data_IF_442311635590
#
_entry.id   IF_442311635590
#
_cell.length_a   1.000
_cell.length_b   1.000
_cell.length_c   1.000
_cell.angle_alpha   90.00
_cell.angle_beta   90.00
_cell.angle_gamma   90.00
#
_symmetry.space_group_name_H-M   'P 1'
#
loop_
_entity.id
_entity.type
_entity.pdbx_description
1 polymer ?
#
# COMPACT_ATOMS: atom_id res chain seq x y z
N UNK A 1 2.94 -47.49 29.92
CA UNK A 1 3.69 -46.64 29.36
C UNK A 1 3.48 -46.52 28.02
N UNK A 2 2.14 -47.21 27.15
CA UNK A 2 1.94 -46.99 25.83
C UNK A 2 0.47 -46.09 25.75
N UNK A 3 -0.10 -45.36 27.24
CA UNK A 3 -1.29 -44.46 26.98
C UNK A 3 -0.94 -43.28 26.97
N UNK A 4 0.25 -43.02 27.72
CA UNK A 4 0.66 -42.14 27.50
C UNK A 4 1.87 -41.33 26.81
N UNK A 5 2.17 -42.39 25.64
CA UNK A 5 2.73 -41.88 24.14
C UNK A 5 1.34 -41.07 23.36
N UNK A 6 -0.17 -42.00 23.68
CA UNK A 6 -1.17 -41.64 22.86
C UNK A 6 -1.81 -40.25 23.02
N UNK A 7 -1.47 -39.92 24.71
CA UNK A 7 -2.32 -38.71 25.10
C UNK A 7 -1.40 -37.61 24.36
N UNK A 8 0.02 -37.96 24.43
CA UNK A 8 0.65 -36.81 23.38
C UNK A 8 0.77 -36.81 22.17
N UNK A 9 0.93 -37.81 21.12
CA UNK A 9 0.31 -37.55 19.99
C UNK A 9 -1.17 -36.82 19.54
N UNK A 10 -1.95 -37.20 20.24
CA UNK A 10 -3.23 -36.41 20.62
C UNK A 10 -3.62 -35.21 20.91
N UNK A 11 -2.55 -34.72 21.54
CA UNK A 11 -2.82 -33.32 21.51
C UNK A 11 -1.69 -32.85 20.55
N UNK A 12 -0.83 -33.03 20.32
CA UNK A 12 0.21 -32.82 19.07
C UNK A 12 -1.01 -32.29 17.40
N UNK A 13 -1.17 -33.78 17.40
CA UNK A 13 -2.67 -33.79 16.33
C UNK A 13 -3.79 -32.96 16.23
N UNK A 14 -4.20 -31.95 17.41
CA UNK A 14 -5.02 -31.02 17.77
C UNK A 14 -4.80 -29.77 17.31
N UNK A 15 -2.96 -29.61 17.72
CA UNK A 15 -2.90 -28.35 17.33
C UNK A 15 -2.35 -27.72 15.92
N UNK A 16 -2.28 -28.83 15.00
CA UNK A 16 -2.41 -28.63 14.01
C UNK A 16 -3.60 -28.40 12.96
N UNK A 17 -4.68 -28.75 13.55
CA UNK A 17 -5.58 -28.22 13.21
C UNK A 17 -6.74 -27.01 13.63
N UNK A 18 -5.95 -26.50 14.15
CA UNK A 18 -6.40 -25.46 15.11
C UNK A 18 -5.61 -23.83 14.37
N UNK A 19 -5.06 -23.97 13.32
CA UNK A 19 -3.92 -23.10 12.50
C UNK A 19 -5.03 -22.81 11.12
N UNK A 20 -6.16 -23.82 11.19
CA UNK A 20 -7.06 -23.44 9.57
C UNK A 20 -8.52 -22.53 9.96
N UNK A 21 -8.22 -21.77 10.71
CA UNK A 21 -9.45 -20.84 11.02
C UNK A 21 -9.07 -19.67 11.08
N UNK A 22 -8.43 -19.44 9.64
CA UNK A 22 -8.47 -18.03 9.28
C UNK A 22 -10.05 -17.48 9.28
N UNK A 23 -10.10 -16.45 10.03
CA UNK A 23 -11.20 -15.82 10.38
C UNK A 23 -11.46 -14.99 8.73
N UNK A 24 -12.44 -15.56 7.90
CA UNK A 24 -12.89 -14.32 6.71
C UNK A 24 -13.27 -13.45 7.91
N UNK A 25 -12.75 -12.13 8.05
CA UNK A 25 -13.08 -11.16 8.45
C UNK A 25 -14.38 -10.69 7.60
N UNK A 26 -15.39 -10.39 7.99
CA UNK A 26 -16.63 -9.58 7.65
C UNK A 26 -15.92 -9.00 6.56
N UNK A 27 -16.64 -8.61 5.01
CA UNK A 27 -15.65 -8.56 4.11
C UNK A 27 -16.87 -6.77 4.21
N UNK A 28 -16.12 -6.25 5.40
CA UNK A 28 -16.06 -4.66 5.78
C UNK A 28 -15.57 -3.95 4.93
N UNK A 29 -15.95 -3.31 4.15
CA UNK A 29 -15.46 -2.31 3.32
C UNK A 29 -14.34 -1.06 4.16
N UNK A 30 -13.35 -1.42 4.53
CA UNK A 30 -12.35 -1.16 4.89
C UNK A 30 -10.85 -1.14 4.49
N UNK A 31 -10.72 0.30 3.81
CA UNK A 31 -9.06 0.52 3.19
C UNK A 31 -8.14 -0.74 2.66
N UNK A 32 -8.13 -1.27 1.82
CA UNK A 32 -6.83 -1.29 1.34
C UNK A 32 -6.27 -0.64 1.09
N UNK A 33 -5.03 -0.16 2.22
CA UNK A 33 -4.19 0.86 1.74
C UNK A 33 -3.78 0.50 0.70
N UNK A 34 -4.07 0.62 -0.24
CA UNK A 34 -4.16 0.58 -1.99
C UNK A 34 -2.84 0.77 -1.82
N UNK A 35 -1.85 0.40 -2.68
CA UNK A 35 0.04 0.68 -2.55
C UNK A 35 -0.28 1.79 -3.66
N UNK A 36 -0.15 3.28 -3.08
CA UNK A 36 -0.45 4.26 -4.32
C UNK A 36 0.03 4.02 -4.76
N UNK A 37 -0.06 3.61 -6.05
CA UNK A 37 0.84 3.54 -7.58
C UNK A 37 0.69 4.48 -8.72
N UNK A 38 1.96 5.22 -9.35
CA UNK A 38 2.29 6.27 -9.98
C UNK A 38 0.44 6.14 -10.96
N UNK A 39 -0.09 5.39 -11.18
CA UNK A 39 -1.24 5.06 -12.21
C UNK A 39 -2.10 5.35 -11.52
N UNK A 40 -2.16 4.77 -9.98
CA UNK A 40 -3.21 5.84 -9.33
C UNK A 40 -3.48 6.99 -8.97
N UNK A 41 -2.30 7.72 -8.59
CA UNK A 41 -2.09 9.13 -8.47
C UNK A 41 -2.07 10.01 -9.54
N UNK A 42 -2.41 9.56 -10.66
CA UNK A 42 -2.29 10.70 -11.69
C UNK A 42 -4.39 10.54 -11.69
N UNK A 43 -5.11 9.76 -10.76
CA UNK A 43 -6.18 9.45 -11.29
C UNK A 43 -6.95 10.42 -10.07
N UNK A 44 -6.21 10.81 -9.00
CA UNK A 44 -6.76 11.70 -7.78
C UNK A 44 -6.63 12.86 -8.48
N UNK A 45 -7.74 13.69 -7.44
CA UNK A 45 -8.09 14.91 -7.68
C UNK A 45 -7.44 16.09 -7.36
N UNK A 46 -6.89 16.77 -8.16
CA UNK A 46 -5.84 17.98 -8.08
C UNK A 46 -5.33 18.08 -6.68
N UNK A 47 -6.37 18.77 -5.54
CA UNK A 47 -5.99 18.48 -4.03
C UNK A 47 -5.18 18.11 -3.41
N UNK A 48 -6.07 16.27 -3.97
CA UNK A 48 -5.23 15.61 -3.20
C UNK A 48 -4.10 14.45 -4.10
N UNK A 49 -3.66 14.97 -5.28
CA UNK A 49 -2.80 14.19 -5.63
C UNK A 49 -1.40 15.24 -5.49
N UNK A 50 -1.33 16.51 -5.06
CA UNK A 50 -0.29 16.95 -4.78
C UNK A 50 0.02 16.76 -3.23
N UNK A 51 -0.88 16.67 -2.66
CA UNK A 51 -0.98 16.91 -1.24
C UNK A 51 0.41 16.03 -0.50
N UNK A 52 0.72 17.01 0.52
CA UNK A 52 1.87 15.96 1.30
C UNK A 52 2.09 14.88 1.87
N UNK A 53 0.84 14.48 2.06
CA UNK A 53 0.73 12.70 2.46
C UNK A 53 0.27 11.85 1.53
N UNK A 54 -0.20 12.18 0.29
CA UNK A 54 -0.21 11.88 -0.82
C UNK A 54 1.25 11.08 -1.52
N UNK A 55 1.88 12.59 -1.31
CA UNK A 55 3.38 11.95 -2.47
C UNK A 55 4.39 11.17 -1.56
N UNK A 56 3.87 11.01 -0.22
CA UNK A 56 5.15 10.41 0.99
C UNK A 56 4.23 8.89 0.79
N UNK A 57 3.28 8.90 0.80
CA UNK A 57 2.41 7.38 0.55
C UNK A 57 3.18 6.90 -0.50
N UNK A 58 2.97 7.21 -2.04
CA UNK A 58 3.79 7.19 -2.94
C UNK A 58 4.98 6.82 -3.03
N UNK A 59 5.58 7.56 -2.62
CA UNK A 59 6.88 7.06 -1.95
C UNK A 59 7.63 5.96 -1.13
N UNK A 60 6.53 5.93 -0.06
CA UNK A 60 6.75 4.34 0.81
C UNK A 60 6.62 3.08 -0.50
N UNK A 61 5.70 3.46 -0.84
CA UNK A 61 5.17 2.06 -1.52
C UNK A 61 5.81 1.61 -3.17
N UNK A 62 6.25 3.12 -3.56
CA UNK A 62 7.78 2.43 -4.49
C UNK A 62 9.36 2.78 -4.18
N UNK A 63 9.64 1.26 -4.33
CA UNK A 63 10.96 1.04 -3.78
C UNK A 63 11.71 1.85 -4.70
N UNK A 64 11.77 2.33 -6.09
CA UNK A 64 12.22 3.36 -7.08
C UNK A 64 12.86 4.35 -6.27
N UNK A 65 11.45 4.97 -5.57
CA UNK A 65 11.27 6.52 -4.69
C UNK A 65 12.01 6.40 -3.80
N UNK A 66 11.72 5.82 -3.08
CA UNK A 66 12.74 5.76 -1.61
C UNK A 66 14.36 6.33 -1.42
N UNK A 67 14.83 6.35 -2.82
CA UNK A 67 16.27 7.24 -3.19
C UNK A 67 15.67 8.54 -2.93
N UNK A 68 16.51 9.94 -2.40
CA UNK A 68 16.40 11.06 -2.36
C UNK A 68 16.63 11.56 -3.81
N UNK A 69 17.62 10.94 -4.96
CA UNK A 69 18.18 10.97 -5.98
C UNK A 69 16.54 10.48 -7.06
N UNK A 70 16.23 9.60 -6.88
CA UNK A 70 14.93 9.12 -7.48
C UNK A 70 14.09 9.76 -7.01
N UNK A 71 13.24 10.20 -6.13
CA UNK A 71 12.33 10.98 -5.77
C UNK A 71 12.52 12.56 -6.21
N UNK A 72 13.67 12.97 -6.69
CA UNK A 72 13.77 14.51 -6.74
C UNK A 72 13.56 14.42 -8.46
N UNK A 73 14.37 12.85 -9.57
CA UNK A 73 14.24 12.91 -10.32
C UNK A 73 12.86 13.02 -10.96
N UNK A 74 12.12 12.10 -10.38
CA UNK A 74 10.52 11.91 -10.38
C UNK A 74 9.75 13.20 -10.22
N UNK A 75 9.96 14.03 -9.04
CA UNK A 75 9.34 15.07 -8.63
C UNK A 75 9.71 16.31 -9.90
N UNK A 76 10.78 16.45 -10.97
CA UNK A 76 11.15 16.89 -11.73
C UNK A 76 10.44 16.12 -12.85
N UNK A 77 10.80 15.00 -13.54
CA UNK A 77 9.99 14.40 -14.76
C UNK A 77 8.64 13.92 -15.00
N UNK A 78 8.13 14.23 -14.05
CA UNK A 78 7.12 13.48 -13.79
C UNK A 78 5.74 14.34 -12.88
N UNK A 79 5.91 15.01 -11.84
CA UNK A 79 5.41 15.62 -11.30
C UNK A 79 5.43 17.01 -11.86
N UNK A 80 6.18 17.24 -12.05
CA UNK A 80 6.62 19.03 -12.61
C UNK A 80 5.54 19.10 -13.59
N UNK A 81 5.93 18.19 -15.44
CA UNK A 81 4.73 18.36 -16.14
C UNK A 81 3.31 18.18 -16.33
N UNK A 82 3.07 17.15 -15.04
CA UNK A 82 1.46 17.07 -14.72
C UNK A 82 1.12 18.02 -14.29
N UNK A 83 1.90 18.47 -13.72
CA UNK A 83 1.65 19.82 -12.43
C UNK A 83 1.13 21.42 -13.48
N UNK A 84 1.74 21.27 -14.29
CA UNK A 84 1.68 22.70 -15.64
C UNK A 84 0.56 21.91 -16.15
N UNK A 85 0.01 20.84 -16.42
CA UNK A 85 -0.48 19.97 -17.43
C UNK A 85 -2.26 20.63 -16.45
N UNK A 86 -2.42 20.47 -15.06
CA UNK A 86 -3.35 20.40 -14.28
C UNK A 86 -3.51 21.68 -13.94
N UNK A 87 -2.56 22.31 -13.42
CA UNK A 87 -2.48 23.78 -13.03
C UNK A 87 -2.06 24.89 -13.88
N UNK A 88 -2.67 25.35 -15.23
CA UNK A 88 -1.93 26.17 -15.82
C UNK A 88 -2.00 27.98 -15.34
N UNK A 89 -1.01 28.21 -15.57
CA UNK A 89 -0.74 29.48 -14.60
C UNK A 89 -2.28 30.16 -15.55
N UNK A 90 -2.52 30.61 -14.21
CA UNK A 90 -3.63 31.99 -14.58
C UNK A 90 -3.61 33.80 -15.00
N UNK A 91 -2.20 33.41 -15.41
CA UNK A 91 -1.62 34.80 -16.07
C UNK A 91 -1.31 35.34 -17.91
N UNK A 92 -2.21 33.77 -18.55
CA UNK A 92 -2.04 33.96 -20.01
C UNK A 92 -3.30 33.71 -20.56
N UNK A 93 -4.67 34.37 -19.97
CA UNK A 93 -6.04 34.44 -20.26
C UNK A 93 -6.26 35.92 -20.25
#
# INVERSE_FOLDING_TARGET
MRAFCYWLTCMFLIGILACNQKPSAPKTTANETSALTVETWKTLPIPEKYDGATLERLRMHDDKLKSERAWKKFMHDVIGPEMRTDLPRPDLQ
#
